data_IF_920016880777
#
_entry.id   IF_920016880777
#
_cell.length_a   1.000
_cell.length_b   1.000
_cell.length_c   1.000
_cell.angle_alpha   90.00
_cell.angle_beta   90.00
_cell.angle_gamma   90.00
#
_symmetry.space_group_name_H-M   'P 1'
#
loop_
_entity.id
_entity.type
_entity.pdbx_description
1 polymer ?
#
# COMPACT_ATOMS: atom_id res chain seq x y z
N UNK A 1 0.71 9.94 -15.23
CA UNK A 1 1.71 9.24 -15.38
C UNK A 1 2.30 8.01 -13.99
N UNK A 2 1.78 8.50 -12.72
CA UNK A 2 2.36 8.10 -11.20
C UNK A 2 1.30 7.26 -11.41
N UNK A 3 -0.13 7.01 -11.71
CA UNK A 3 -0.66 6.03 -11.05
C UNK A 3 -0.40 4.79 -12.16
N UNK A 4 0.35 4.84 -13.55
CA UNK A 4 0.78 3.89 -14.54
C UNK A 4 1.81 3.17 -13.35
N UNK A 5 3.21 4.11 -13.31
CA UNK A 5 4.10 3.69 -12.35
C UNK A 5 3.84 2.81 -10.86
N UNK A 6 2.72 3.02 -9.88
CA UNK A 6 1.95 2.52 -8.85
C UNK A 6 1.38 1.10 -9.35
N UNK A 7 0.82 1.10 -10.61
CA UNK A 7 0.58 -0.10 -11.20
C UNK A 7 1.71 -0.99 -11.60
N UNK A 8 2.34 -0.62 -12.23
CA UNK A 8 3.08 -1.73 -13.05
C UNK A 8 4.21 -2.19 -11.81
N UNK A 9 4.68 -1.66 -10.67
CA UNK A 9 5.36 -2.51 -9.77
C UNK A 9 4.68 -3.27 -9.04
N UNK A 10 3.35 -3.39 -8.64
CA UNK A 10 2.85 -4.85 -8.06
C UNK A 10 2.56 -5.84 -9.11
N UNK A 11 2.42 -5.17 -10.55
CA UNK A 11 2.08 -6.42 -11.73
C UNK A 11 3.28 -7.16 -12.00
N UNK A 12 4.20 -6.44 -11.91
CA UNK A 12 5.77 -7.60 -12.34
C UNK A 12 6.28 -8.43 -11.06
N UNK A 13 5.57 -8.13 -10.20
CA UNK A 13 5.45 -9.17 -8.81
C UNK A 13 4.59 -10.46 -8.85
N UNK A 14 3.44 -10.14 -9.39
CA UNK A 14 2.73 -10.63 -9.82
C UNK A 14 3.29 -11.98 -10.76
N UNK A 15 3.90 -11.15 -12.06
CA UNK A 15 4.14 -11.98 -13.13
C UNK A 15 5.25 -12.66 -12.86
N UNK A 16 6.15 -12.35 -11.56
CA UNK A 16 7.38 -13.40 -11.16
C UNK A 16 7.05 -14.39 -10.19
N UNK A 17 5.80 -13.98 -9.21
CA UNK A 17 5.26 -15.42 -8.54
C UNK A 17 4.41 -15.99 -9.50
N UNK A 18 3.66 -15.47 -10.41
CA UNK A 18 3.39 -16.60 -11.59
C UNK A 18 4.19 -17.57 -12.04
N UNK A 19 5.07 -17.01 -12.36
CA UNK A 19 6.08 -17.53 -12.95
C UNK A 19 6.75 -18.91 -12.31
N UNK A 20 7.43 -18.63 -10.84
CA UNK A 20 7.44 -19.08 -9.81
C UNK A 20 6.66 -20.89 -9.80
N UNK A 21 5.23 -19.90 -9.31
CA UNK A 21 4.36 -20.94 -9.93
C UNK A 21 4.37 -22.21 -10.69
N UNK A 22 4.27 -21.67 -11.95
CA UNK A 22 4.42 -22.37 -13.43
C UNK A 22 5.54 -23.09 -13.39
N UNK A 23 6.43 -23.09 -12.32
CA UNK A 23 7.83 -24.34 -12.31
C UNK A 23 7.65 -24.83 -10.89
N UNK A 24 7.40 -25.99 -11.41
CA UNK A 24 7.00 -27.09 -9.56
C UNK A 24 8.10 -27.08 -9.40
N UNK A 25 8.54 -26.78 -7.98
CA UNK A 25 10.05 -27.52 -7.82
C UNK A 25 9.82 -28.36 -7.19
N UNK A 26 9.95 -29.73 -7.29
CA UNK A 26 9.89 -31.26 -6.37
C UNK A 26 10.28 -32.27 -7.20
N UNK A 27 10.27 -33.69 -6.76
CA UNK A 27 10.95 -34.58 -7.00
C UNK A 27 9.18 -35.87 -7.31
N UNK A 28 8.29 -34.98 -7.01
CA UNK A 28 6.88 -35.59 -7.37
C UNK A 28 6.29 -34.79 -8.17
N UNK A 29 6.16 -35.12 -9.81
CA UNK A 29 4.88 -34.38 -10.94
C UNK A 29 3.66 -34.46 -10.07
N UNK A 30 3.01 -33.62 -9.60
CA UNK A 30 1.53 -34.26 -9.13
C UNK A 30 0.81 -34.15 -10.54
N UNK A 31 0.55 -35.01 -11.47
CA UNK A 31 -0.28 -35.12 -12.67
C UNK A 31 0.39 -35.31 -13.86
N UNK A 32 -0.21 -35.09 -14.93
CA UNK A 32 0.55 -35.19 -16.43
C UNK A 32 1.43 -34.28 -16.34
N UNK A 33 2.92 -34.39 -16.78
CA UNK A 33 3.74 -33.57 -16.99
C UNK A 33 3.95 -33.15 -18.47
N UNK A 34 3.60 -32.12 -19.40
CA UNK A 34 4.29 -31.92 -20.32
C UNK A 34 5.56 -31.79 -20.89
N UNK A 35 6.23 -31.12 -19.70
CA UNK A 35 8.12 -31.29 -19.78
C UNK A 35 8.66 -31.35 -18.16
N UNK A 36 9.53 -32.11 -18.59
CA UNK A 36 10.63 -32.27 -17.15
C UNK A 36 11.63 -32.13 -17.59
N UNK A 37 12.38 -31.36 -16.86
CA UNK A 37 14.03 -31.21 -16.65
C UNK A 37 14.38 -31.49 -15.14
N UNK A 38 15.03 -32.42 -14.67
CA UNK A 38 15.24 -32.55 -13.35
C UNK A 38 14.32 -32.44 -12.56
N UNK A 39 14.69 -31.09 -11.47
CA UNK A 39 13.81 -30.90 -10.68
C UNK A 39 12.71 -29.88 -10.92
N UNK A 40 12.56 -29.40 -12.17
CA UNK A 40 11.71 -28.11 -12.63
C UNK A 40 10.91 -29.56 -13.55
N UNK A 41 9.50 -28.99 -13.45
CA UNK A 41 8.30 -29.69 -14.24
C UNK A 41 7.09 -28.78 -14.07
N UNK A 42 6.73 -28.44 -15.71
CA UNK A 42 5.81 -28.03 -16.18
C UNK A 42 4.66 -28.84 -16.23
N UNK A 43 3.06 -28.63 -15.51
CA UNK A 43 2.00 -29.37 -16.05
C UNK A 43 0.87 -28.74 -16.21
N UNK A 44 -0.23 -29.34 -16.27
CA UNK A 44 -1.24 -28.63 -16.35
C UNK A 44 -2.13 -28.04 -14.92
N UNK A 45 -1.86 -28.43 -13.83
CA UNK A 45 -2.10 -27.98 -12.63
C UNK A 45 -1.33 -26.99 -12.57
N UNK A 46 -0.02 -27.13 -12.60
CA UNK A 46 0.87 -25.78 -12.43
C UNK A 46 0.47 -24.73 -12.99
N UNK A 47 0.19 -24.58 -14.67
CA UNK A 47 -0.82 -23.63 -14.95
C UNK A 47 -1.68 -23.52 -14.86
N UNK A 48 -2.28 -24.32 -14.34
CA UNK A 48 -3.94 -23.82 -13.99
C UNK A 48 -3.81 -22.98 -12.74
N UNK A 49 -3.01 -23.32 -11.36
CA UNK A 49 -2.56 -22.73 -10.27
C UNK A 49 -2.22 -21.09 -10.14
N UNK A 50 -1.11 -21.09 -11.51
CA UNK A 50 -0.35 -20.02 -11.73
C UNK A 50 -1.23 -19.22 -12.71
N UNK A 51 -2.08 -19.55 -13.38
CA UNK A 51 -3.07 -18.91 -13.90
C UNK A 51 -4.12 -18.19 -12.72
N UNK A 52 -4.55 -18.53 -11.95
CA UNK A 52 -5.33 -18.76 -11.06
C UNK A 52 -4.89 -17.34 -10.09
N UNK A 53 -3.27 -17.54 -9.56
CA UNK A 53 -2.92 -16.34 -9.09
C UNK A 53 -2.84 -15.32 -9.61
N UNK A 54 -2.26 -15.46 -10.76
CA UNK A 54 -2.29 -14.04 -11.45
C UNK A 54 -3.76 -13.36 -11.40
N UNK A 55 -4.43 -14.00 -11.80
CA UNK A 55 -6.02 -13.72 -12.03
C UNK A 55 -7.02 -12.82 -10.68
N UNK A 56 -6.43 -13.71 -9.34
CA UNK A 56 -6.71 -13.03 -7.96
C UNK A 56 -5.87 -12.13 -7.78
N UNK A 57 -4.63 -12.01 -8.30
CA UNK A 57 -3.39 -10.85 -7.71
C UNK A 57 -3.85 -9.38 -8.47
N UNK A 58 -4.28 -9.59 -9.93
CA UNK A 58 -4.55 -8.66 -10.46
C UNK A 58 -5.94 -7.93 -10.21
N UNK A 59 -7.14 -8.83 -9.75
CA UNK A 59 -8.06 -8.27 -9.45
C UNK A 59 -8.42 -7.75 -8.34
N UNK A 60 -7.23 -8.09 -7.14
CA UNK A 60 -6.95 -7.78 -5.79
C UNK A 60 -6.11 -6.21 -5.74
N UNK A 61 -5.08 -6.24 -6.89
CA UNK A 61 -4.40 -5.16 -6.97
C UNK A 61 -5.29 -4.13 -7.28
N UNK A 62 -6.41 -4.24 -8.54
CA UNK A 62 -7.12 -3.08 -9.34
C UNK A 62 -8.16 -2.60 -8.25
N UNK A 63 -8.94 -3.59 -7.71
CA UNK A 63 -9.47 -3.18 -6.77
C UNK A 63 -9.06 -2.27 -5.44
N UNK A 64 -7.92 -2.53 -5.11
CA UNK A 64 -6.98 -1.61 -4.10
C UNK A 64 -6.43 -0.54 -4.83
N UNK A 65 -6.25 -0.15 -5.71
CA UNK A 65 -5.76 0.98 -6.37
C UNK A 65 -7.19 1.91 -6.71
N UNK A 66 -8.52 1.13 -7.29
CA UNK A 66 -9.16 2.33 -7.43
C UNK A 66 -9.82 2.74 -5.96
N UNK A 67 -9.58 1.70 -5.19
CA UNK A 67 -9.95 2.25 -3.79
C UNK A 67 -9.05 3.42 -3.27
N UNK A 68 -8.19 3.22 -3.21
CA UNK A 68 -7.25 4.52 -3.05
C UNK A 68 -6.68 5.52 -3.52
N UNK A 69 -7.64 5.52 -4.97
CA UNK A 69 -7.16 6.52 -5.77
C UNK A 69 -8.76 7.34 -5.61
N UNK A 70 -10.36 6.83 -5.27
CA UNK A 70 -11.36 7.22 -5.46
C UNK A 70 -11.61 7.62 -4.07
N UNK A 71 -10.98 7.31 -2.92
CA UNK A 71 -10.98 7.54 -1.54
C UNK A 71 -10.34 7.97 -0.59
N UNK A 72 -10.74 9.53 -0.37
CA UNK A 72 -9.43 9.85 0.21
C UNK A 72 -9.70 9.41 2.18
N UNK A 73 -8.40 9.57 2.59
CA UNK A 73 -8.05 8.67 3.84
C UNK A 73 -9.39 9.45 5.15
N UNK A 74 -9.60 10.91 4.95
CA UNK A 74 -10.42 11.69 5.90
C UNK A 74 -11.99 10.46 5.85
N UNK A 75 -12.44 10.54 4.56
CA UNK A 75 -13.91 9.70 4.16
C UNK A 75 -13.81 8.11 4.83
N UNK A 76 -12.54 7.99 4.68
CA UNK A 76 -12.19 6.16 5.49
C UNK A 76 -12.34 6.27 6.51
N UNK A 77 -11.99 7.03 7.12
CA UNK A 77 -11.62 7.36 8.94
C UNK A 77 -13.45 7.48 9.17
N UNK A 78 -14.24 8.78 8.69
CA UNK A 78 -15.16 8.81 8.78
C UNK A 78 -16.18 7.33 8.52
N UNK A 79 -15.89 6.65 7.59
CA UNK A 79 -16.65 5.34 7.56
C UNK A 79 -16.83 4.64 8.23
N UNK A 80 -15.16 4.23 8.98
CA UNK A 80 -14.81 3.78 9.98
C UNK A 80 -15.54 3.81 11.50
N UNK A 81 -16.00 5.40 11.62
CA UNK A 81 -16.64 5.53 12.82
C UNK A 81 -18.12 4.48 12.55
N UNK A 82 -18.50 4.62 11.62
CA UNK A 82 -19.48 3.85 11.77
C UNK A 82 -19.60 1.97 11.93
N UNK A 83 -18.68 1.71 12.21
CA UNK A 83 -18.35 0.23 12.38
C UNK A 83 -17.90 -0.39 13.85
N UNK A 84 -18.78 1.29 14.83
CA UNK A 84 -18.67 0.94 16.35
C UNK A 84 -16.81 1.43 16.77
N UNK A 85 -16.16 1.67 16.02
CA UNK A 85 -14.34 1.48 16.71
C UNK A 85 -14.60 2.71 17.58
N UNK A 86 -13.83 2.88 18.47
CA UNK A 86 -13.63 3.54 19.65
C UNK A 86 -13.01 4.86 18.92
N UNK A 87 -13.74 6.24 19.13
CA UNK A 87 -13.43 7.04 19.09
C UNK A 87 -11.79 7.74 19.07
N UNK A 88 -11.26 7.47 20.36
CA UNK A 88 -9.66 7.59 20.44
C UNK A 88 -8.83 7.10 19.41
N UNK A 89 -9.22 5.90 18.93
CA UNK A 89 -8.47 5.23 17.33
C UNK A 89 -8.36 6.29 16.51
N UNK A 90 -9.49 6.19 16.60
CA UNK A 90 -10.16 6.88 15.15
C UNK A 90 -8.95 8.61 15.10
N UNK A 91 -9.06 9.11 16.43
CA UNK A 91 -8.61 10.36 16.31
C UNK A 91 -6.61 9.95 16.35
N UNK A 92 -6.52 9.55 17.50
CA UNK A 92 -4.85 8.95 16.83
C UNK A 92 -4.90 8.97 15.36
N UNK A 93 -5.54 7.94 14.79
CA UNK A 93 -5.86 7.69 13.42
C UNK A 93 -5.36 9.24 11.89
N UNK A 94 -6.35 10.01 12.95
CA UNK A 94 -6.59 11.54 12.13
C UNK A 94 -5.55 11.85 12.28
N UNK A 95 -4.85 12.42 13.48
CA UNK A 95 -3.71 12.93 13.81
C UNK A 95 -2.92 12.72 13.53
N UNK A 96 -2.49 11.30 13.14
CA UNK A 96 -1.19 10.69 12.97
C UNK A 96 -1.40 10.80 10.99
N UNK A 97 -2.17 11.05 10.46
CA UNK A 97 -2.62 11.44 8.92
C UNK A 97 -1.93 12.23 8.66
N UNK A 98 -2.10 13.53 9.63
CA UNK A 98 -2.03 15.36 9.68
C UNK A 98 -0.61 15.23 9.48
N UNK A 99 -0.31 14.55 10.53
CA UNK A 99 1.12 14.82 10.92
C UNK A 99 2.24 13.85 10.03
N UNK A 100 1.87 12.78 9.08
CA UNK A 100 2.49 12.11 8.02
C UNK A 100 2.86 13.49 6.92
N UNK A 101 2.18 14.41 6.57
CA UNK A 101 2.40 15.60 5.76
C UNK A 101 2.96 16.45 6.29
N UNK A 102 3.11 17.03 7.46
CA UNK A 102 4.18 17.90 8.29
C UNK A 102 5.19 16.92 8.27
N UNK A 103 5.59 16.22 8.45
CA UNK A 103 6.78 15.43 8.81
C UNK A 103 7.76 14.67 7.13
N UNK A 104 6.55 14.73 6.38
CA UNK A 104 6.94 14.71 4.97
C UNK A 104 7.39 16.30 4.15
N UNK A 105 6.41 17.18 4.30
CA UNK A 105 7.11 18.78 4.05
C UNK A 105 8.65 18.32 4.79
N UNK A 106 8.78 17.93 6.19
CA UNK A 106 10.25 18.33 6.92
C UNK A 106 11.35 18.21 6.65
N UNK A 107 10.75 16.28 5.75
CA UNK A 107 11.76 15.56 5.22
C UNK A 107 12.48 16.37 3.96
N UNK A 108 11.30 16.78 3.13
CA UNK A 108 12.03 17.02 1.93
C UNK A 108 12.94 18.08 2.31
N UNK A 109 12.18 19.55 2.38
CA UNK A 109 13.22 20.54 3.01
C UNK A 109 14.27 20.17 3.73
N UNK A 110 14.41 19.08 4.29
CA UNK A 110 16.00 18.34 5.32
C UNK A 110 16.45 17.78 4.12
N UNK A 111 15.97 17.14 3.22
CA UNK A 111 16.92 16.44 1.95
C UNK A 111 17.30 17.59 1.02
N UNK A 112 16.31 18.64 0.83
CA UNK A 112 17.12 20.09 -0.03
C UNK A 112 17.98 20.54 0.37
N UNK A 113 17.98 20.46 1.67
CA UNK A 113 19.16 21.61 2.28
C UNK A 113 20.74 20.66 2.37
N UNK A 114 20.19 19.01 2.40
CA UNK A 114 21.11 18.31 2.50
C UNK A 114 22.11 18.40 1.07
N UNK A 115 21.01 18.42 -0.20
CA UNK A 115 21.82 18.36 -1.45
C UNK A 115 22.08 19.88 -1.90
N UNK A 116 21.72 20.78 -1.37
CA UNK A 116 22.60 22.11 -0.99
C UNK A 116 23.68 22.39 -0.65
N UNK A 117 24.33 21.27 0.31
CA UNK A 117 25.52 21.48 1.41
C UNK A 117 26.19 20.45 0.68
N UNK A 118 26.08 19.71 -0.56
CA UNK A 118 27.06 18.83 -1.41
C UNK A 118 27.07 17.40 -0.66
N UNK A 119 25.94 17.19 -0.06
CA UNK A 119 25.79 15.91 0.80
C UNK A 119 25.57 14.81 0.33
N UNK A 120 25.49 15.01 -0.93
CA UNK A 120 25.02 14.05 -2.39
C UNK A 120 26.03 13.59 -2.79
N UNK A 121 26.89 12.67 -2.47
CA UNK A 121 28.00 12.11 -3.32
C UNK A 121 27.49 10.93 -4.26
N UNK A 122 28.13 11.19 -5.69
CA UNK A 122 27.27 10.03 -7.05
C UNK A 122 27.77 9.12 -6.69
N UNK A 123 26.78 8.39 -7.43
CA UNK A 123 26.74 6.89 -6.75
C UNK A 123 28.14 6.45 -7.94
N UNK A 124 28.53 5.57 -7.59
CA UNK A 124 30.18 5.25 -7.96
C UNK A 124 31.56 5.33 -7.72
N UNK A 125 31.45 6.45 -6.90
CA UNK A 125 33.01 6.51 -5.91
C UNK A 125 32.69 5.49 -4.75
N UNK A 126 34.20 4.60 -4.60
CA UNK A 126 34.13 4.25 -3.48
C UNK A 126 34.10 4.59 -2.24
N UNK A 127 33.00 3.39 -1.43
CA UNK A 127 32.74 4.46 -0.18
C UNK A 127 31.77 5.18 -0.41
N UNK A 128 31.17 5.96 -1.56
CA UNK A 128 30.09 6.36 -1.96
C UNK A 128 28.36 6.07 -0.68
N UNK A 129 28.52 4.54 -1.09
CA UNK A 129 27.25 4.21 -0.34
C UNK A 129 27.35 3.83 1.14
N UNK A 130 28.02 3.35 1.64
CA UNK A 130 28.66 3.93 3.15
C UNK A 130 28.30 5.33 3.72
N UNK A 131 28.61 6.55 2.99
CA UNK A 131 28.58 7.84 3.16
C UNK A 131 27.26 8.34 3.33
N UNK A 132 26.75 7.60 1.95
CA UNK A 132 25.13 7.79 1.81
C UNK A 132 23.92 7.28 2.41
N UNK A 133 24.50 6.38 3.05
CA UNK A 133 23.70 5.54 3.98
C UNK A 133 23.57 6.14 5.50
N UNK A 134 25.04 6.94 5.75
CA UNK A 134 25.45 7.65 6.90
C UNK A 134 24.52 9.13 7.06
N UNK A 135 24.48 10.01 6.08
CA UNK A 135 23.92 11.12 5.76
C UNK A 135 22.41 10.73 5.75
N UNK A 136 21.65 9.60 5.06
CA UNK A 136 20.49 9.28 4.87
C UNK A 136 19.77 8.88 6.58
N UNK A 137 20.65 8.23 7.21
CA UNK A 137 21.07 7.52 9.02
C UNK A 137 20.86 9.28 9.76
N UNK A 138 21.22 10.08 9.28
CA UNK A 138 21.49 11.14 10.33
C UNK A 138 20.09 12.34 10.05
N UNK A 139 19.79 12.19 8.77
CA UNK A 139 18.52 12.76 8.33
C UNK A 139 17.36 12.04 8.85
N UNK A 140 17.01 11.09 9.09
CA UNK A 140 15.85 10.32 9.53
C UNK A 140 16.07 10.45 11.23
N UNK A 141 17.54 10.42 11.33
CA UNK A 141 17.42 10.87 13.13
C UNK A 141 16.88 11.81 13.51
N UNK A 142 17.77 13.17 12.80
CA UNK A 142 16.72 14.48 13.06
C UNK A 142 15.66 14.91 12.69
N UNK A 143 14.45 14.19 12.06
CA UNK A 143 12.92 14.12 11.64
C UNK A 143 12.35 13.58 12.87
N UNK A 144 13.53 12.39 13.18
CA UNK A 144 12.70 11.25 14.47
C UNK A 144 12.99 12.54 15.71
N UNK A 145 13.80 12.99 15.86
CA UNK A 145 13.88 14.27 16.87
C UNK A 145 12.90 15.30 16.93
N UNK A 146 12.73 15.66 15.26
CA UNK A 146 11.79 16.62 15.23
C UNK A 146 10.58 16.35 15.67
N UNK A 147 10.05 14.79 15.10
CA UNK A 147 8.47 14.33 14.87
C UNK A 147 8.24 14.49 16.85
N UNK A 148 9.32 13.73 17.21
CA UNK A 148 9.07 13.67 19.15
C UNK A 148 8.93 15.26 19.91
N UNK A 149 9.78 15.61 19.82
CA UNK A 149 9.41 17.82 19.55
C UNK A 149 8.53 17.91 19.91
N UNK A 150 7.94 17.58 18.32
CA UNK A 150 6.70 18.03 17.71
C UNK A 150 5.05 17.57 18.64
N UNK A 151 5.36 15.95 18.78
CA UNK A 151 4.27 15.14 19.66
C UNK A 151 4.60 15.88 21.13
N UNK A 152 5.42 15.95 21.36
CA UNK A 152 5.00 16.59 22.96
C UNK A 152 4.92 17.93 23.32
N UNK A 153 4.99 18.57 22.31
CA UNK A 153 4.63 19.98 22.10
C UNK A 153 3.16 20.06 21.68
N UNK A 154 2.70 19.49 20.70
CA UNK A 154 1.20 18.99 20.90
C UNK A 154 0.31 18.08 22.02
N UNK A 155 1.35 17.63 22.27
CA UNK A 155 0.30 16.77 23.99
C UNK A 155 0.05 18.09 25.13
N UNK A 156 1.27 18.52 25.02
CA UNK A 156 1.33 19.36 26.06
C UNK A 156 0.03 20.96 25.79
N UNK A 157 0.08 21.36 24.10
CA UNK A 157 -0.87 22.10 24.17
C UNK A 157 -2.43 21.50 24.57
N UNK A 158 -2.29 20.53 23.79
CA UNK A 158 -3.85 19.56 24.02
C UNK A 158 -4.46 19.42 25.64
N UNK A 159 -3.34 19.08 26.76
CA UNK A 159 -3.32 19.25 28.21
C UNK A 159 -3.72 20.55 28.33
N UNK A 160 -3.23 21.53 27.95
CA UNK A 160 -3.43 22.92 28.45
C UNK A 160 -4.83 23.38 27.89
N UNK A 161 -5.76 22.80 26.64
CA UNK A 161 -6.93 22.84 26.33
C UNK A 161 -7.86 22.15 27.32
N UNK A 162 -7.79 21.58 27.96
CA UNK A 162 -8.45 20.98 28.82
C UNK A 162 -9.07 19.90 27.94
N UNK A 163 -8.52 19.24 26.83
CA UNK A 163 -8.50 17.88 26.10
C UNK A 163 -9.40 17.02 26.67
N UNK A 164 -10.42 16.30 26.51
CA UNK A 164 -10.61 15.08 27.13
C UNK A 164 -10.81 13.80 26.26
N UNK A 165 -10.27 14.12 25.50
CA UNK A 165 -10.19 12.59 24.89
C UNK A 165 -11.15 12.27 23.42
N UNK A 166 -11.61 13.58 22.79
CA UNK A 166 -12.91 13.83 21.81
C UNK A 166 -12.62 14.89 20.64
N UNK A 167 -11.90 14.67 19.72
CA UNK A 167 -11.89 16.18 18.72
C UNK A 167 -13.21 15.69 17.81
N UNK A 168 -14.21 16.68 18.31
CA UNK A 168 -15.33 16.92 17.25
C UNK A 168 -15.07 16.98 15.74
N UNK A 169 -14.74 16.13 14.82
CA UNK A 169 -14.63 17.15 13.43
C UNK A 169 -16.09 17.22 13.16
N UNK A 170 -15.97 18.08 12.20
CA UNK A 170 -17.00 18.73 11.40
C UNK A 170 -17.71 17.80 10.40
N UNK A 171 -18.46 17.15 10.31
CA UNK A 171 -18.73 16.41 8.93
C UNK A 171 -18.94 17.12 7.62
N UNK A 172 -18.05 17.03 6.50
CA UNK A 172 -17.81 17.39 5.68
C UNK A 172 -19.47 16.37 4.88
N UNK A 173 -20.72 17.26 4.25
CA UNK A 173 -21.35 16.75 4.17
C UNK A 173 -20.77 16.67 2.08
N UNK A 174 -20.61 15.54 1.82
CA UNK A 174 -20.58 14.82 0.71
C UNK A 174 -21.81 14.13 -0.14
N UNK A 175 -22.45 14.95 -0.86
CA UNK A 175 -23.37 14.34 -1.76
C UNK A 175 -23.12 13.56 -2.95
N UNK A 176 -23.07 12.03 -2.48
CA UNK A 176 -22.64 10.83 -3.67
C UNK A 176 -23.43 11.26 -4.66
N UNK A 177 -22.90 11.35 -5.56
CA UNK A 177 -23.68 11.35 -6.77
C UNK A 177 -24.30 9.65 -6.75
N UNK A 178 -25.23 9.28 -7.01
CA UNK A 178 -25.74 8.25 -7.50
C UNK A 178 -25.22 7.42 -8.51
N UNK A 179 -24.80 8.23 -9.36
CA UNK A 179 -24.00 7.50 -10.88
C UNK A 179 -23.01 6.69 -9.84
N UNK A 180 -22.31 7.20 -9.10
CA UNK A 180 -21.37 6.98 -8.52
C UNK A 180 -21.23 5.28 -7.92
N UNK A 181 -22.42 5.43 -6.96
CA UNK A 181 -23.03 4.18 -6.37
C UNK A 181 -23.22 2.93 -7.58
N UNK A 182 -24.07 3.26 -8.45
CA UNK A 182 -24.17 1.97 -9.14
C UNK A 182 -22.82 1.60 -9.65
N UNK A 183 -21.71 2.76 -10.56
CA UNK A 183 -20.90 2.10 -10.80
C UNK A 183 -20.03 1.36 -10.17
N UNK A 184 -19.67 1.57 -8.65
CA UNK A 184 -19.24 0.90 -7.91
C UNK A 184 -20.06 -0.49 -7.37
N UNK A 185 -21.15 -0.56 -7.32
CA UNK A 185 -22.38 -1.85 -7.34
C UNK A 185 -21.70 -2.56 -8.48
N UNK A 186 -21.44 -2.05 -9.95
CA UNK A 186 -21.18 -2.94 -10.95
C UNK A 186 -20.37 -3.33 -11.31
N UNK A 187 -19.18 -3.01 -10.61
CA UNK A 187 -17.87 -3.16 -10.35
C UNK A 187 -17.24 -4.36 -9.48
N UNK A 188 -18.07 -4.19 -8.70
CA UNK A 188 -18.35 -5.02 -7.19
C UNK A 188 -18.81 -6.31 -7.86
N UNK A 189 -20.12 -6.54 -8.43
CA UNK A 189 -21.20 -7.65 -9.30
C UNK A 189 -19.90 -8.25 -10.31
N UNK A 190 -19.32 -7.47 -11.42
CA UNK A 190 -18.54 -8.00 -12.37
C UNK A 190 -17.35 -8.53 -12.09
N UNK A 191 -16.57 -8.48 -10.70
CA UNK A 191 -15.71 -9.05 -10.10
C UNK A 191 -16.43 -10.33 -9.21
N UNK A 192 -17.22 -10.33 -8.45
CA UNK A 192 -17.99 -11.12 -8.12
C UNK A 192 -18.15 -12.34 -8.89
N UNK A 193 -18.97 -11.77 -10.35
CA UNK A 193 -19.11 -12.94 -11.58
C UNK A 193 -17.91 -14.12 -11.97
N UNK A 194 -16.56 -12.90 -12.28
CA UNK A 194 -15.48 -13.52 -12.62
C UNK A 194 -14.88 -14.34 -11.39
N UNK A 195 -14.60 -14.43 -10.72
CA UNK A 195 -14.60 -14.82 -9.27
C UNK A 195 -15.41 -16.55 -9.68
N UNK A 196 -16.87 -16.36 -9.40
CA UNK A 196 -17.36 -17.28 -9.32
C UNK A 196 -17.22 -18.46 -11.22
N UNK A 197 -17.39 -17.29 -12.04
CA UNK A 197 -16.76 -18.75 -12.94
C UNK A 197 -15.27 -19.26 -13.08
N UNK A 198 -14.34 -18.93 -12.61
CA UNK A 198 -13.34 -19.31 -12.16
C UNK A 198 -13.28 -20.41 -11.09
N UNK A 199 -13.70 -20.29 -10.13
CA UNK A 199 -13.82 -20.93 -8.92
C UNK A 199 -14.49 -22.20 -9.39
N UNK A 200 -15.41 -22.53 -10.14
CA UNK A 200 -16.06 -23.15 -10.62
C UNK A 200 -15.45 -23.97 -11.78
N UNK A 201 -14.57 -23.57 -12.40
CA UNK A 201 -13.70 -24.67 -13.33
C UNK A 201 -12.51 -25.14 -12.42
N UNK A 202 -12.68 -25.02 -11.44
CA UNK A 202 -11.02 -25.80 -10.72
C UNK A 202 -11.59 -27.20 -9.56
N UNK A 203 -13.13 -26.89 -9.90
CA UNK A 203 -14.01 -28.07 -9.02
C UNK A 203 -14.45 -29.08 -9.94
N UNK A 204 -14.01 -29.01 -10.85
CA UNK A 204 -14.75 -30.20 -12.56
C UNK A 204 -13.48 -30.34 -12.78
#
# INVERSE_FOLDING_TARGET
RVLWQAVVAPLVFLVIGGISVLVSLGSTPVGTVWWHAGAFSIGPVSSAQAMSLIEHGVCGTLALMVLAVTTPMVDLLTWLRKFHIPDPLLEIASLTYRLIFVLLDTVVTASEAQHARLGDTPVGQFGGFNRRMNNTAALLGSVGIRAWTRASRLNDGLVNRGFEAALVTLPIKRTGSVRYKIIVVLVIAGLWGVSWTTTGRIFR
#
